data_IF_843300687801
#
_entry.id   IF_843300687801
#
_cell.length_a   1.000
_cell.length_b   1.000
_cell.length_c   1.000
_cell.angle_alpha   90.00
_cell.angle_beta   90.00
_cell.angle_gamma   90.00
#
_symmetry.space_group_name_H-M   'P 1'
#
loop_
_entity.id
_entity.type
_entity.pdbx_description
1 polymer ?
#
# COMPACT_ATOMS: atom_id res chain seq x y z
N UNK A 1 63.49 47.17 10.24
CA UNK A 1 63.13 47.51 9.29
C UNK A 1 61.80 47.17 8.68
N UNK A 2 60.83 48.17 8.50
CA UNK A 2 59.82 48.27 7.59
C UNK A 2 58.42 47.69 7.85
N UNK A 3 57.42 47.97 8.86
CA UNK A 3 56.52 48.89 8.02
C UNK A 3 55.33 47.80 6.74
N UNK A 4 54.22 47.10 7.82
CA UNK A 4 53.13 48.25 7.70
C UNK A 4 51.94 48.35 7.17
N UNK A 5 51.07 47.62 6.66
CA UNK A 5 49.73 48.42 6.51
C UNK A 5 48.29 47.77 7.39
N UNK A 6 47.41 48.32 8.08
CA UNK A 6 46.46 48.06 8.60
C UNK A 6 45.70 48.28 7.07
N UNK A 7 44.53 47.23 6.70
CA UNK A 7 43.62 47.49 6.19
C UNK A 7 42.04 46.91 6.95
N UNK A 8 41.51 47.74 7.51
CA UNK A 8 39.95 47.94 7.65
C UNK A 8 39.31 47.80 6.35
N UNK A 9 38.96 45.97 6.66
CA UNK A 9 37.60 45.70 5.62
C UNK A 9 36.11 45.48 6.26
N UNK A 10 35.47 46.16 6.12
CA UNK A 10 34.16 46.74 6.61
C UNK A 10 33.35 44.98 5.94
N UNK A 11 33.01 44.85 7.37
CA UNK A 11 31.66 43.81 7.77
C UNK A 11 30.25 44.82 6.80
N UNK A 12 30.36 44.13 5.13
CA UNK A 12 28.78 43.83 4.92
C UNK A 12 28.00 43.03 5.46
N UNK A 13 27.20 43.60 6.28
CA UNK A 13 26.19 42.39 6.66
C UNK A 13 25.69 42.00 5.58
N UNK A 14 25.48 41.34 4.65
CA UNK A 14 24.00 40.52 4.25
C UNK A 14 23.42 40.16 4.49
N UNK A 15 22.33 39.94 5.16
CA UNK A 15 20.69 39.71 5.75
C UNK A 15 20.46 39.21 4.79
N UNK A 16 20.69 38.11 4.35
CA UNK A 16 19.87 37.00 3.69
C UNK A 16 18.38 36.78 4.32
N UNK A 17 17.87 37.35 4.38
CA UNK A 17 15.59 36.80 4.52
C UNK A 17 15.56 35.23 3.80
N UNK A 18 15.94 34.38 4.46
CA UNK A 18 15.31 33.31 4.13
C UNK A 18 13.85 33.53 4.36
N UNK A 19 13.13 33.49 3.15
CA UNK A 19 11.72 33.82 2.89
C UNK A 19 11.91 32.22 3.35
N UNK A 20 11.41 31.42 4.63
CA UNK A 20 11.06 30.22 4.45
C UNK A 20 8.89 31.06 3.82
N UNK A 21 9.32 30.25 2.36
CA UNK A 21 8.24 29.43 1.96
C UNK A 21 7.56 28.35 2.24
N UNK A 22 7.26 28.65 3.35
CA UNK A 22 6.08 27.42 4.11
C UNK A 22 4.79 27.84 3.21
N UNK A 23 5.04 26.52 2.54
CA UNK A 23 3.55 25.29 1.65
C UNK A 23 3.10 25.39 2.39
N UNK A 24 2.34 26.07 3.08
CA UNK A 24 1.13 25.63 3.76
C UNK A 24 0.13 24.71 2.59
N UNK A 25 0.26 23.81 2.45
CA UNK A 25 -0.88 23.07 1.89
C UNK A 25 -2.06 23.17 2.41
N UNK A 26 -3.28 24.74 2.06
CA UNK A 26 -4.33 24.54 2.10
C UNK A 26 -5.01 23.19 2.02
N UNK A 27 -4.98 22.09 3.22
CA UNK A 27 -5.86 21.50 3.13
C UNK A 27 -7.67 21.95 2.84
N UNK A 28 -7.90 22.22 2.31
CA UNK A 28 -9.26 22.46 1.14
C UNK A 28 -9.98 21.31 2.27
N UNK A 29 -10.40 21.52 3.16
CA UNK A 29 -11.61 21.29 4.00
C UNK A 29 -12.91 21.30 2.77
N UNK A 30 -13.41 20.79 2.03
CA UNK A 30 -14.24 21.49 1.38
C UNK A 30 -15.49 21.31 2.21
N UNK A 31 -15.81 22.36 2.47
CA UNK A 31 -16.58 22.71 3.65
C UNK A 31 -18.23 22.58 3.05
N UNK A 32 -19.51 20.98 3.74
CA UNK A 32 -20.39 20.86 3.06
C UNK A 32 -20.49 19.32 2.95
N UNK A 33 -19.10 18.75 2.81
CA UNK A 33 -19.25 17.27 3.14
C UNK A 33 -20.04 16.58 4.41
N UNK A 34 -20.82 16.07 4.12
CA UNK A 34 -21.16 15.02 5.59
C UNK A 34 -19.73 14.20 6.15
N UNK A 35 -19.47 14.00 7.26
CA UNK A 35 -18.55 13.26 7.80
C UNK A 35 -19.21 11.74 7.31
N UNK A 36 -17.60 11.18 6.44
CA UNK A 36 -17.81 9.92 6.46
C UNK A 36 -18.34 8.75 7.34
N UNK A 37 -18.73 8.34 6.56
CA UNK A 37 -19.78 7.06 7.46
C UNK A 37 -18.76 6.05 8.00
N UNK A 38 -19.04 5.60 8.79
CA UNK A 38 -17.49 4.27 9.40
C UNK A 38 -17.48 3.30 8.66
N UNK A 39 -18.69 2.86 7.81
CA UNK A 39 -18.90 1.58 6.83
C UNK A 39 -17.69 1.99 5.37
N UNK A 40 -17.15 3.01 5.57
CA UNK A 40 -16.11 3.55 4.59
C UNK A 40 -14.63 3.02 5.10
N UNK A 41 -14.59 2.86 6.04
CA UNK A 41 -13.49 2.34 6.83
C UNK A 41 -13.88 0.71 6.95
N UNK A 42 -14.31 0.34 7.69
CA UNK A 42 -14.80 -0.83 8.08
C UNK A 42 -16.26 -1.25 8.41
N UNK A 43 -16.73 -2.33 8.10
CA UNK A 43 -17.76 -2.77 8.59
C UNK A 43 -17.82 -4.37 9.06
N UNK A 44 -18.87 -4.72 9.62
CA UNK A 44 -18.77 -6.02 10.02
C UNK A 44 -18.72 -6.82 9.36
N UNK A 45 -17.60 -8.05 9.46
CA UNK A 45 -17.98 -8.70 8.33
C UNK A 45 -18.90 -10.15 8.58
N UNK A 46 -19.53 -10.13 7.15
CA UNK A 46 -20.21 -11.52 6.95
C UNK A 46 -19.42 -12.55 7.70
N UNK A 47 -20.26 -13.70 8.27
CA UNK A 47 -19.58 -14.53 8.93
C UNK A 47 -19.12 -16.19 7.25
N UNK A 48 -19.50 -15.92 6.65
CA UNK A 48 -19.68 -16.36 5.25
C UNK A 48 -18.60 -16.52 4.15
N UNK A 49 -17.88 -15.44 4.40
CA UNK A 49 -16.88 -14.78 3.67
C UNK A 49 -15.61 -15.92 3.48
N UNK A 50 -15.69 -16.06 2.24
CA UNK A 50 -14.61 -17.34 1.53
C UNK A 50 -13.12 -16.20 2.09
N UNK A 51 -12.23 -16.95 2.75
CA UNK A 51 -10.88 -16.24 3.10
C UNK A 51 -9.76 -17.09 2.45
N UNK A 52 -10.55 -18.16 1.49
CA UNK A 52 -9.36 -18.75 0.84
C UNK A 52 -9.79 -17.41 -0.67
N UNK A 53 -10.46 -17.36 -1.11
CA UNK A 53 -10.55 -16.52 -2.39
C UNK A 53 -10.35 -14.95 -2.31
N UNK A 54 -11.02 -14.49 -1.10
CA UNK A 54 -10.87 -13.29 -0.64
C UNK A 54 -12.53 -12.38 -1.28
N UNK A 55 -12.47 -10.66 -1.33
CA UNK A 55 -13.15 -10.33 -2.01
C UNK A 55 -13.56 -10.20 -3.09
N UNK A 56 -12.72 -11.09 -3.96
CA UNK A 56 -13.34 -11.47 -5.89
C UNK A 56 -14.23 -12.58 -5.51
N UNK A 57 -13.76 -13.60 -4.89
CA UNK A 57 -14.22 -14.90 -5.23
C UNK A 57 -13.35 -15.57 -6.28
N UNK A 58 -13.91 -17.35 -6.21
CA UNK A 58 -13.46 -18.01 -7.42
C UNK A 58 -13.39 -17.55 -8.45
N UNK A 59 -14.45 -17.10 -9.03
CA UNK A 59 -14.88 -16.19 -9.85
C UNK A 59 -14.45 -15.40 -11.07
N UNK A 60 -13.91 -14.61 -9.77
CA UNK A 60 -12.63 -13.68 -10.30
C UNK A 60 -11.43 -14.15 -10.52
N UNK A 61 -10.77 -15.13 -9.82
CA UNK A 61 -9.77 -15.49 -9.84
C UNK A 61 -9.02 -15.85 -10.70
N UNK A 62 -7.50 -15.46 -10.97
CA UNK A 62 -6.84 -15.51 -12.02
C UNK A 62 -6.99 -17.14 -12.50
N UNK A 63 -6.62 -17.84 -13.78
CA UNK A 63 -6.12 -18.93 -14.32
C UNK A 63 -4.98 -19.46 -13.93
N UNK A 64 -4.81 -20.36 -13.03
CA UNK A 64 -2.78 -20.12 -13.52
C UNK A 64 -2.71 -20.83 -14.61
N UNK A 65 -3.24 -21.70 -15.37
CA UNK A 65 -2.93 -22.22 -16.86
C UNK A 65 -2.65 -21.24 -18.19
N UNK A 66 -3.53 -19.95 -18.00
CA UNK A 66 -3.81 -19.39 -18.47
C UNK A 66 -2.38 -18.17 -18.85
N UNK A 67 -2.70 -18.08 -20.78
CA UNK A 67 -1.63 -17.20 -20.81
C UNK A 67 -1.61 -15.81 -20.37
N UNK A 68 -1.01 -14.73 -19.57
CA UNK A 68 -1.36 -13.43 -19.13
C UNK A 68 -0.17 -12.26 -20.46
N UNK A 69 -1.35 -11.65 -21.20
CA UNK A 69 -0.34 -10.71 -22.78
C UNK A 69 0.31 -9.42 -21.69
N UNK A 70 1.19 -9.04 -22.18
CA UNK A 70 1.74 -8.28 -21.62
C UNK A 70 1.48 -6.94 -21.81
N UNK A 71 1.38 -5.93 -21.20
CA UNK A 71 0.47 -4.32 -21.27
C UNK A 71 1.42 -3.26 -21.05
N UNK A 72 2.41 -3.61 -19.81
CA UNK A 72 3.21 -2.82 -19.56
C UNK A 72 4.09 -3.14 -18.14
N UNK A 73 5.37 -2.40 -18.11
CA UNK A 73 5.82 -2.90 -17.15
C UNK A 73 5.64 -1.65 -15.61
N UNK A 74 5.47 -2.27 -14.47
CA UNK A 74 5.06 -1.28 -13.49
C UNK A 74 6.58 -0.67 -13.20
N UNK A 75 6.76 0.29 -12.81
CA UNK A 75 8.20 1.20 -12.63
C UNK A 75 7.87 2.03 -11.07
N UNK A 76 6.42 2.24 -10.58
CA UNK A 76 6.12 2.77 -9.95
C UNK A 76 6.71 2.25 -8.45
N UNK A 77 7.23 0.72 -7.98
CA UNK A 77 7.67 0.25 -6.94
C UNK A 77 9.14 -0.01 -7.07
N UNK A 78 9.64 -0.51 -5.68
CA UNK A 78 11.03 -1.56 -5.99
C UNK A 78 11.00 -3.04 -6.80
N UNK A 79 10.09 -3.75 -6.18
CA UNK A 79 9.68 -4.24 -6.54
C UNK A 79 8.95 -4.69 -8.20
N UNK A 80 9.85 -5.49 -8.90
CA UNK A 80 9.74 -5.23 -10.45
C UNK A 80 7.66 -6.08 -10.73
N UNK A 81 7.15 -5.52 -11.77
CA UNK A 81 5.61 -5.13 -11.65
C UNK A 81 5.53 -5.66 -13.15
N UNK A 82 4.54 -6.04 -13.75
CA UNK A 82 3.41 -5.83 -15.17
C UNK A 82 2.45 -5.78 -14.65
N UNK A 83 1.79 -4.76 -15.64
CA UNK A 83 0.76 -4.15 -16.31
C UNK A 83 0.17 -5.99 -17.09
N UNK A 84 -0.74 -6.49 -16.98
CA UNK A 84 -1.26 -7.82 -17.96
C UNK A 84 -2.67 -7.86 -18.51
N UNK A 85 -3.08 -8.69 -19.68
CA UNK A 85 -4.12 -8.64 -19.61
C UNK A 85 -4.70 -10.47 -20.11
N UNK A 86 -5.80 -11.12 -19.92
CA UNK A 86 -5.89 -12.09 -19.66
C UNK A 86 -7.02 -12.46 -21.37
N UNK A 87 -7.17 -13.60 -21.42
CA UNK A 87 -8.07 -14.09 -22.49
C UNK A 87 -9.46 -13.38 -22.68
N UNK A 88 -9.86 -13.21 -21.16
CA UNK A 88 -11.39 -13.08 -21.27
C UNK A 88 -11.34 -10.74 -21.28
N UNK A 89 -9.93 -10.56 -21.61
CA UNK A 89 -10.03 -8.79 -21.38
C UNK A 89 -10.12 -8.15 -20.21
N UNK A 90 -9.79 -9.40 -18.82
CA UNK A 90 -9.33 -8.44 -17.63
C UNK A 90 -8.33 -7.90 -17.39
N UNK A 91 -7.75 -6.87 -16.91
CA UNK A 91 -6.72 -6.49 -16.85
C UNK A 91 -6.38 -6.54 -15.35
N UNK A 92 -4.90 -7.28 -15.20
CA UNK A 92 -3.99 -7.25 -13.29
C UNK A 92 -3.22 -6.62 -13.69
N UNK A 93 -2.56 -6.07 -12.31
CA UNK A 93 -1.76 -5.73 -11.54
C UNK A 93 -0.95 -6.09 -11.14
N UNK A 94 0.30 -6.87 -11.73
CA UNK A 94 1.14 -8.02 -11.49
C UNK A 94 2.36 -7.94 -10.60
N UNK A 95 2.42 -7.89 -9.22
CA UNK A 95 3.89 -8.06 -8.64
C UNK A 95 4.60 -8.91 -8.51
N UNK A 96 6.24 -9.19 -8.78
CA UNK A 96 6.71 -10.21 -8.58
C UNK A 96 7.54 -10.38 -7.63
N UNK A 97 7.71 -11.02 -6.67
CA UNK A 97 8.85 -11.02 -5.72
C UNK A 97 8.63 -11.85 -4.58
N UNK A 98 9.24 -11.76 -3.46
CA UNK A 98 9.04 -12.49 -2.28
C UNK A 98 7.65 -11.97 -1.39
N UNK A 99 7.26 -10.07 -1.84
CA UNK A 99 6.10 -9.39 -1.07
C UNK A 99 4.74 -10.10 -1.35
N UNK A 100 4.88 -11.05 -2.65
CA UNK A 100 3.12 -11.51 -3.57
C UNK A 100 2.89 -12.08 -2.55
N UNK A 101 2.92 -13.11 -1.74
CA UNK A 101 2.23 -14.23 -0.88
C UNK A 101 2.14 -13.36 0.42
N UNK A 102 2.62 -12.61 0.98
CA UNK A 102 2.68 -12.12 1.99
C UNK A 102 1.64 -10.87 2.02
N UNK A 103 1.57 -10.26 0.70
CA UNK A 103 0.50 -9.06 0.23
C UNK A 103 -0.95 -9.63 0.33
N UNK A 104 -1.10 -10.55 -0.62
CA UNK A 104 -2.09 -11.69 -0.46
C UNK A 104 -2.99 -12.05 1.01
N UNK A 105 -2.09 -12.59 1.86
CA UNK A 105 -2.38 -13.41 2.62
C UNK A 105 -3.23 -12.09 4.04
N UNK A 106 -2.19 -10.77 4.15
CA UNK A 106 -2.81 -9.69 4.91
C UNK A 106 -3.54 -9.79 4.54
N UNK A 107 -3.87 -8.99 3.06
CA UNK A 107 -4.69 -8.30 2.34
C UNK A 107 -6.34 -9.70 2.47
N UNK A 108 -5.72 -10.45 2.54
CA UNK A 108 -7.45 -11.62 3.23
C UNK A 108 -7.42 -11.22 4.92
N UNK A 109 -6.73 -11.46 5.33
CA UNK A 109 -6.89 -10.79 7.18
C UNK A 109 -7.18 -9.49 7.44
N UNK A 110 -7.27 -8.54 5.98
CA UNK A 110 -7.52 -6.94 6.81
C UNK A 110 -9.27 -7.61 6.22
N UNK A 111 -9.36 -8.02 5.17
CA UNK A 111 -10.80 -8.19 4.34
C UNK A 111 -11.64 -9.01 5.48
N UNK A 112 -10.95 -10.23 6.07
CA UNK A 112 -11.53 -10.97 6.98
C UNK A 112 -12.31 -10.25 8.67
N UNK A 113 -11.21 -8.91 9.11
CA UNK A 113 -11.65 -8.35 10.20
C UNK A 113 -12.58 -7.33 9.65
N UNK A 114 -13.10 -7.19 8.21
CA UNK A 114 -13.92 -6.13 7.90
C UNK A 114 -13.62 -4.71 6.83
N UNK A 115 -12.14 -4.95 7.30
CA UNK A 115 -11.48 -3.71 6.14
C UNK A 115 -11.71 -3.88 4.63
N UNK A 116 -12.19 -3.06 3.76
CA UNK A 116 -12.18 -3.00 2.84
C UNK A 116 -10.69 -3.19 1.85
N UNK A 117 -10.45 -4.57 0.82
CA UNK A 117 -9.53 -4.87 0.47
C UNK A 117 -9.63 -5.12 -1.56
N UNK A 118 -9.03 -4.15 -2.12
CA UNK A 118 -9.51 -5.17 -3.40
C UNK A 118 -9.25 -6.38 -3.38
N UNK A 119 -10.08 -7.04 -4.96
CA UNK A 119 -9.33 -8.69 -5.44
C UNK A 119 -8.17 -8.54 -5.68
N UNK A 120 -7.13 -9.48 -4.50
CA UNK A 120 -5.83 -9.73 -4.90
C UNK A 120 -5.63 -11.56 -4.79
N UNK A 121 -4.89 -11.99 -5.04
CA UNK A 121 -4.73 -13.02 -5.88
C UNK A 121 -3.55 -13.76 -6.09
N UNK A 122 -2.77 -14.56 -5.62
CA UNK A 122 -1.40 -15.31 -5.31
C UNK A 122 -1.78 -16.53 -6.31
N UNK A 123 -0.48 -16.38 -7.85
CA UNK A 123 -0.13 -17.47 -8.35
C UNK A 123 1.30 -17.97 -7.80
N UNK A 124 2.04 -18.53 -7.48
CA UNK A 124 3.13 -19.17 -7.39
C UNK A 124 3.96 -19.76 -8.61
N UNK A 125 2.87 -19.71 -9.83
CA UNK A 125 4.02 -19.60 -11.21
C UNK A 125 2.54 -19.59 -12.39
N UNK A 126 3.28 -18.84 -13.46
CA UNK A 126 2.13 -18.05 -14.12
C UNK A 126 3.06 -17.89 -15.74
N UNK A 127 2.41 -17.37 -16.68
CA UNK A 127 2.63 -17.63 -18.12
C UNK A 127 2.62 -16.32 -18.68
N UNK A 128 3.73 -15.40 -19.10
CA UNK A 128 4.15 -14.42 -19.52
C UNK A 128 4.00 -14.43 -21.14
N UNK A 129 3.16 -13.36 -22.09
CA UNK A 129 3.52 -13.72 -23.52
C UNK A 129 3.71 -12.69 -24.13
N UNK A 130 4.19 -11.94 -24.97
CA UNK A 130 4.45 -10.85 -25.78
C UNK A 130 4.88 -9.55 -24.90
N UNK A 131 6.27 -9.99 -23.71
CA UNK A 131 6.86 -8.89 -23.36
C UNK A 131 7.93 -8.53 -24.15
N UNK A 132 8.48 -7.38 -24.18
CA UNK A 132 9.79 -6.82 -24.82
C UNK A 132 10.69 -7.25 -24.24
N UNK A 133 11.04 -7.74 -22.65
CA UNK A 133 11.71 -7.33 -21.48
C UNK A 133 12.72 -8.20 -22.01
N UNK A 134 14.11 -8.32 -22.28
CA UNK A 134 15.21 -9.22 -21.91
C UNK A 134 15.12 -10.25 -20.81
N UNK A 135 14.74 -11.48 -20.65
CA UNK A 135 15.05 -12.49 -19.65
C UNK A 135 13.27 -12.72 -19.05
N UNK A 136 12.43 -12.62 -19.34
CA UNK A 136 11.28 -12.78 -19.79
C UNK A 136 11.04 -14.38 -20.04
N UNK A 137 11.23 -15.13 -18.96
CA UNK A 137 11.03 -16.70 -19.37
C UNK A 137 10.32 -17.66 -18.53
N UNK A 138 9.63 -17.70 -18.85
CA UNK A 138 8.26 -19.07 -18.79
C UNK A 138 8.99 -20.16 -17.76
N UNK A 139 8.10 -20.57 -16.69
CA UNK A 139 7.48 -19.85 -16.51
C UNK A 139 7.78 -18.71 -15.39
N UNK A 140 7.33 -17.73 -15.06
CA UNK A 140 7.57 -16.48 -14.40
C UNK A 140 7.37 -16.87 -12.71
N UNK A 141 8.08 -16.24 -11.54
CA UNK A 141 7.73 -16.31 -10.24
C UNK A 141 6.91 -16.25 -9.83
N UNK A 142 7.11 -16.37 -8.63
CA UNK A 142 5.48 -16.30 -7.97
C UNK A 142 4.98 -14.76 -8.14
N UNK A 143 3.62 -14.71 -7.78
CA UNK A 143 3.08 -13.41 -8.42
C UNK A 143 1.25 -13.13 -7.51
N UNK A 144 1.45 -11.87 -7.23
CA UNK A 144 0.63 -11.43 -6.53
C UNK A 144 -0.38 -10.75 -7.63
N UNK A 145 -1.54 -10.86 -8.14
CA UNK A 145 -2.42 -10.60 -9.35
C UNK A 145 -4.04 -9.68 -8.69
N UNK A 146 -3.72 -8.55 -9.16
CA UNK A 146 -4.74 -7.74 -8.50
C UNK A 146 -5.61 -7.58 -10.17
N UNK A 147 -6.94 -7.77 -9.71
CA UNK A 147 -7.49 -7.43 -10.95
C UNK A 147 -8.09 -5.60 -10.24
N UNK A 148 -7.71 -5.16 -11.65
CA UNK A 148 -8.31 -4.10 -12.14
C UNK A 148 -10.15 -3.57 -12.37
N UNK A 149 -10.42 -3.17 -11.39
CA UNK A 149 -11.91 -3.15 -11.80
C UNK A 149 -12.14 -1.96 -11.82
N UNK A 150 -13.26 -2.18 -13.35
CA UNK A 150 -13.53 -0.57 -13.74
C UNK A 150 -14.93 0.02 -12.44
N UNK A 151 -15.04 -0.72 -11.86
CA UNK A 151 -16.40 0.09 -10.80
C UNK A 151 -15.42 0.12 -9.51
N UNK A 152 -13.99 0.43 -9.45
CA UNK A 152 -13.46 0.76 -8.58
C UNK A 152 -12.56 2.02 -8.82
N UNK A 153 -12.72 3.26 -8.49
CA UNK A 153 -11.97 4.36 -8.86
C UNK A 153 -10.99 5.00 -8.12
N UNK A 154 -9.74 4.86 -8.40
CA UNK A 154 -8.85 5.29 -7.04
C UNK A 154 -8.93 6.96 -7.14
N UNK A 155 -9.54 8.11 -6.49
CA UNK A 155 -9.57 9.39 -6.26
C UNK A 155 -8.54 9.84 -5.17
N UNK A 156 -8.26 9.18 -4.36
CA UNK A 156 -7.33 9.93 -3.27
C UNK A 156 -6.41 9.08 -2.39
N UNK A 157 -5.55 9.69 -1.90
CA UNK A 157 -5.13 8.99 -1.02
C UNK A 157 -5.32 9.55 0.82
N UNK A 158 -5.35 8.61 1.79
CA UNK A 158 -5.64 9.22 3.45
C UNK A 158 -4.32 8.55 4.07
N UNK A 159 -4.29 9.78 5.37
CA UNK A 159 -2.73 9.79 6.28
C UNK A 159 -3.17 9.31 6.92
N UNK A 160 -2.49 7.87 7.66
CA UNK A 160 -2.79 7.05 9.07
C UNK A 160 -2.86 8.17 10.11
N UNK A 161 -2.67 9.66 9.92
CA UNK A 161 -2.18 10.55 11.57
C UNK A 161 -3.41 11.34 11.67
N UNK A 162 -3.78 11.79 10.04
CA UNK A 162 -4.71 12.86 9.61
C UNK A 162 -6.00 11.88 8.74
N UNK A 163 -6.99 11.78 9.28
CA UNK A 163 -8.33 11.15 8.52
C UNK A 163 -9.04 11.31 9.18
N UNK A 164 -10.31 10.88 8.63
CA UNK A 164 -11.69 11.30 9.49
C UNK A 164 -12.33 10.25 10.59
N UNK A 165 -11.25 9.35 10.55
CA UNK A 165 -11.37 7.94 11.47
C UNK A 165 -10.52 8.15 12.73
N UNK A 166 -9.75 9.07 13.34
CA UNK A 166 -8.55 9.16 14.22
C UNK A 166 -9.90 9.19 15.47
N UNK A 167 -9.15 8.11 16.29
CA UNK A 167 -9.89 8.29 18.07
C UNK A 167 -10.89 7.56 18.04
N UNK A 168 -11.05 7.00 16.47
CA UNK A 168 -12.42 5.39 16.36
C UNK A 168 -11.84 3.90 16.84
N UNK A 169 -12.52 2.85 17.09
CA UNK A 169 -12.09 1.81 17.40
C UNK A 169 -11.46 1.13 16.13
N UNK A 170 -12.33 1.04 15.46
CA UNK A 170 -11.89 0.56 13.70
C UNK A 170 -10.17 0.88 13.44
N UNK A 171 -9.89 2.00 13.52
CA UNK A 171 -8.73 2.61 13.10
C UNK A 171 -7.96 2.50 14.03
N UNK A 172 -8.19 2.20 15.47
CA UNK A 172 -7.30 1.58 16.32
C UNK A 172 -7.05 -0.32 15.82
N UNK A 173 -8.00 -0.99 15.64
CA UNK A 173 -8.05 -2.03 15.15
C UNK A 173 -7.06 -2.21 13.83
N UNK A 174 -7.14 -1.35 13.17
CA UNK A 174 -6.29 -1.10 11.69
C UNK A 174 -4.95 -1.49 12.48
N UNK A 175 -4.59 -0.80 13.33
CA UNK A 175 -3.34 -0.38 13.60
C UNK A 175 -3.01 -1.28 14.69
N UNK A 176 -3.27 -2.17 14.99
CA UNK A 176 -3.32 -3.15 16.24
C UNK A 176 -2.77 -4.48 15.16
N UNK A 177 -3.92 -4.86 13.88
CA UNK A 177 -3.73 -5.95 12.93
C UNK A 177 -2.05 -5.29 12.11
N UNK A 178 -2.02 -4.15 12.09
CA UNK A 178 -0.41 -4.14 11.04
C UNK A 178 0.56 -4.22 11.67
N UNK A 179 0.55 -4.01 13.42
CA UNK A 179 1.47 -4.44 14.42
C UNK A 179 1.27 -6.23 14.19
N UNK A 180 0.43 -7.03 14.75
CA UNK A 180 0.18 -8.42 14.28
C UNK A 180 0.91 -8.86 13.27
N UNK A 181 0.91 -8.40 12.18
CA UNK A 181 1.17 -9.21 10.70
C UNK A 181 2.76 -8.49 10.74
N UNK A 182 3.13 -7.63 11.74
CA UNK A 182 4.49 -6.70 11.39
C UNK A 182 4.63 -6.11 10.68
N UNK A 183 3.60 -5.60 9.80
CA UNK A 183 3.79 -4.41 8.96
C UNK A 183 4.46 -3.22 9.01
N UNK A 184 5.67 -2.88 8.48
CA UNK A 184 6.83 -1.77 9.36
C UNK A 184 6.58 -0.62 7.90
N UNK A 185 6.10 -1.04 6.90
CA UNK A 185 6.33 0.31 6.04
C UNK A 185 4.66 0.92 5.68
N UNK A 186 4.08 1.69 6.71
CA UNK A 186 2.92 2.15 6.98
C UNK A 186 3.54 3.64 6.19
N UNK A 187 2.86 3.94 5.06
CA UNK A 187 3.48 5.33 3.96
C UNK A 187 1.75 5.35 3.77
N UNK A 188 1.42 6.96 3.81
CA UNK A 188 0.20 7.27 2.88
C UNK A 188 -0.37 6.86 1.41
N UNK A 189 1.21 6.84 0.58
CA UNK A 189 0.98 7.00 -0.43
C UNK A 189 0.37 5.11 -0.71
N UNK A 190 0.51 4.20 0.09
CA UNK A 190 0.02 3.04 0.65
C UNK A 190 -1.63 2.82 0.48
N UNK A 191 -1.76 3.79 0.78
CA UNK A 191 -3.16 3.83 1.18
C UNK A 191 -4.22 4.75 0.51
N UNK A 192 -4.72 4.33 -0.84
CA UNK A 192 -6.27 4.82 -1.44
C UNK A 192 -7.19 4.99 -0.84
N UNK A 193 -7.87 6.36 -1.17
CA UNK A 193 -9.27 6.27 -1.29
C UNK A 193 -9.52 5.58 -2.48
N UNK A 194 -10.83 4.94 -2.35
CA UNK A 194 -11.77 4.57 -3.48
C UNK A 194 -12.96 4.88 -3.62
N UNK A 195 -13.61 5.33 -4.55
CA UNK A 195 -14.89 5.13 -4.71
C UNK A 195 -15.39 4.04 -5.52
N UNK A 196 -16.38 3.06 -4.88
CA UNK A 196 -16.64 2.08 -5.51
C UNK A 196 -17.99 1.87 -6.09
N UNK A 197 -18.85 1.80 -7.32
CA UNK A 197 -19.73 1.82 -8.09
C UNK A 197 -19.99 0.36 -8.22
N UNK A 198 -21.39 -0.23 -6.92
CA UNK A 198 -21.88 -1.29 -7.19
C UNK A 198 -23.64 -1.29 -7.82
N UNK A 199 -23.84 -1.99 -8.67
CA UNK A 199 -25.62 -2.68 -9.31
C UNK A 199 -26.17 -0.98 -9.44
N UNK A 200 -25.28 0.14 -10.17
CA UNK A 200 -25.47 1.19 -10.56
C UNK A 200 -26.17 2.44 -9.35
N UNK A 201 -25.79 1.71 -8.28
CA UNK A 201 -25.89 2.71 -7.51
C UNK A 201 -24.75 4.13 -7.44
N UNK A 202 -25.33 5.07 -6.46
CA UNK A 202 -24.22 6.31 -5.70
C UNK A 202 -22.83 5.57 -5.70
N UNK A 203 -21.75 6.21 -6.08
CA UNK A 203 -20.16 5.80 -5.47
C UNK A 203 -20.62 5.63 -4.17
N UNK A 204 -19.39 4.46 -3.40
CA UNK A 204 -19.26 4.54 -1.86
C UNK A 204 -17.70 4.72 -1.79
N UNK A 205 -17.09 5.93 -0.80
CA UNK A 205 -16.00 5.69 -0.78
C UNK A 205 -15.56 4.27 0.24
N UNK A 206 -14.48 4.04 -0.03
CA UNK A 206 -13.46 3.07 0.43
C UNK A 206 -12.36 3.34 1.09
N UNK A 207 -11.77 3.43 2.03
CA UNK A 207 -10.35 3.72 3.15
C UNK A 207 -9.75 2.51 2.78
N UNK A 208 -8.60 1.88 2.16
CA UNK A 208 -8.06 1.37 1.90
C UNK A 208 -6.35 1.20 2.50
N UNK A 209 -6.11 -0.06 2.89
CA UNK A 209 -4.54 -0.14 3.02
C UNK A 209 -3.78 -1.28 1.81
N UNK A 210 -2.90 -0.62 1.12
CA UNK A 210 -2.24 -1.52 -0.31
C UNK A 210 -1.19 -1.72 0.22
N UNK A 211 -0.67 -2.65 -0.70
CA UNK A 211 0.93 -2.39 -0.07
C UNK A 211 1.43 -3.28 0.61
N UNK A 212 1.01 -4.60 1.20
CA UNK A 212 0.73 -5.14 2.55
C UNK A 212 2.15 -6.19 2.49
N UNK A 213 3.16 -6.46 1.32
CA UNK A 213 4.34 -7.06 1.09
C UNK A 213 4.95 -6.83 2.39
N UNK A 214 5.19 -5.80 2.84
CA UNK A 214 5.98 -5.62 3.91
C UNK A 214 5.38 -6.44 5.26
N UNK A 215 5.18 -7.08 5.13
CA UNK A 215 4.40 -8.26 6.48
C UNK A 215 5.18 -9.07 6.83
N UNK A 216 4.90 -10.44 7.62
CA UNK A 216 4.85 -11.66 8.18
C UNK A 216 6.31 -11.80 8.08
N UNK A 217 7.47 -11.34 8.50
CA UNK A 217 8.94 -10.89 8.60
C UNK A 217 9.28 -10.58 9.40
N UNK A 218 10.82 -9.98 9.69
CA UNK A 218 11.37 -8.83 10.73
C UNK A 218 11.57 -7.84 10.09
N UNK A 219 11.06 -6.84 11.21
CA UNK A 219 11.58 -5.35 11.02
C UNK A 219 12.98 -4.97 11.65
N UNK A 220 13.82 -4.09 10.97
CA UNK A 220 14.85 -3.78 10.92
C UNK A 220 15.31 -2.37 10.80
N UNK A 221 15.69 -1.30 11.55
CA UNK A 221 16.18 -0.37 11.26
C UNK A 221 17.01 0.16 10.12
N UNK A 222 18.16 -0.35 10.68
CA UNK A 222 19.74 -0.48 10.10
C UNK A 222 19.85 -1.07 9.05
N UNK A 223 18.99 -2.20 8.57
CA UNK A 223 18.40 -2.58 7.16
C UNK A 223 17.54 -3.29 6.66
N UNK A 224 17.44 -3.12 5.53
CA UNK A 224 15.95 -3.85 5.22
C UNK A 224 14.95 -5.10 5.92
N UNK A 225 14.03 -5.18 6.58
CA UNK A 225 13.53 -6.17 7.48
C UNK A 225 13.21 -7.49 6.07
N UNK A 226 13.10 -8.67 6.51
CA UNK A 226 12.64 -9.74 6.05
C UNK A 226 11.25 -9.39 5.84
N UNK A 227 10.79 -10.04 4.86
CA UNK A 227 9.64 -9.92 4.25
C UNK A 227 9.01 -11.45 4.09
N UNK A 228 7.66 -11.67 4.14
CA UNK A 228 7.07 -13.25 3.56
C UNK A 228 8.02 -14.61 4.07
N UNK A 229 8.62 -13.46 5.43
CA UNK A 229 9.50 -14.90 6.31
C UNK A 229 9.18 -15.55 7.41
N UNK A 230 8.31 -16.19 7.13
CA UNK A 230 7.70 -16.86 8.77
C UNK A 230 9.24 -17.21 9.51
N UNK A 231 10.40 -17.78 8.98
CA UNK A 231 10.84 -17.89 10.47
C UNK A 231 11.69 -16.78 11.29
N UNK A 232 11.55 -15.60 10.41
CA UNK A 232 11.90 -14.35 11.00
C UNK A 232 10.99 -13.45 11.41
N UNK A 233 9.46 -14.20 11.08
CA UNK A 233 8.48 -13.41 11.59
C UNK A 233 7.71 -14.32 13.08
N UNK A 234 8.39 -15.55 13.12
CA UNK A 234 7.84 -16.32 14.76
C UNK A 234 9.30 -15.96 15.74
N UNK A 235 10.30 -15.46 14.69
CA UNK A 235 11.18 -15.31 16.04
C UNK A 235 11.35 -13.55 16.20
N UNK A 236 9.98 -13.15 15.99
CA UNK A 236 10.05 -11.18 16.23
C UNK A 236 9.33 -10.68 17.60
N UNK A 237 9.69 -9.99 17.61
CA UNK A 237 9.01 -9.41 18.84
C UNK A 237 8.09 -8.06 18.75
N UNK A 238 6.67 -8.25 18.92
CA UNK A 238 5.70 -7.18 18.14
C UNK A 238 6.26 -6.26 18.95
N UNK A 239 6.37 -6.04 20.59
CA UNK A 239 6.78 -5.15 21.59
C UNK A 239 8.31 -5.45 22.10
N UNK A 240 8.82 -4.74 21.60
CA UNK A 240 10.17 -4.42 21.91
C UNK A 240 10.43 -3.52 23.77
N UNK A 241 9.70 -2.71 23.32
CA UNK A 241 9.70 -1.50 24.83
C UNK A 241 8.21 -0.92 24.79
N UNK A 242 8.26 -0.48 26.20
CA UNK A 242 7.15 0.60 26.28
C UNK A 242 7.66 1.28 27.36
N UNK A 243 7.48 2.54 26.84
CA UNK A 243 7.90 3.88 27.51
C UNK A 243 6.45 4.75 27.02
N UNK A 244 6.50 5.21 28.55
CA UNK A 244 5.30 5.89 28.83
C UNK A 244 4.04 5.71 27.77
N UNK A 245 3.86 5.88 27.07
CA UNK A 245 2.31 6.22 25.71
C UNK A 245 2.80 5.65 24.61
N UNK A 246 4.40 5.13 24.51
CA UNK A 246 4.92 4.48 23.19
C UNK A 246 5.55 3.19 23.00
N UNK A 247 5.12 2.70 22.17
CA UNK A 247 5.29 0.96 22.13
C UNK A 247 6.06 0.31 20.70
#
# INVERSE_FOLDING_TARGET
MKTGYLRLAAAALLSCLLGACALTAKSTVVSGAAAPAMSELWSEPDAGRDLFWGPGGESAAPDPKAEYKFVALDTTGKSRGYDVVDAQGREWSVKIGEEAQSEVAVSRLLWAAGYFQPANYYLPAWTLTGSPEPGSQNPQPAGRFRLNQKSEDRVDLWSWRENPFVGTAPLRGLFVLMVMVNNWDLKTQQNPLYEVTQGGAAPVRRYAVRDLGASLGRTRWVRAGSKSNLADFENERFIRSVNNDEV
#
